data_IF_714292637845
#
_entry.id   IF_714292637845
#
_cell.length_a   1.000
_cell.length_b   1.000
_cell.length_c   1.000
_cell.angle_alpha   90.00
_cell.angle_beta   90.00
_cell.angle_gamma   90.00
#
_symmetry.space_group_name_H-M   'P 1'
#
loop_
_entity.id
_entity.type
_entity.pdbx_description
1 polymer ?
#
# COMPACT_ATOMS: atom_id res chain seq x y z
N UNK A 1 -3.78 -11.20 25.62
CA UNK A 1 -3.07 -10.43 24.73
C UNK A 1 -3.43 -9.56 23.82
N UNK A 2 -4.64 -8.90 23.56
CA UNK A 2 -5.37 -8.25 22.61
C UNK A 2 -5.78 -6.58 23.34
N UNK A 3 -5.40 -6.91 24.62
CA UNK A 3 -5.63 -5.92 25.38
C UNK A 3 -3.95 -4.32 25.12
N UNK A 4 -3.37 -5.27 25.29
CA UNK A 4 -1.91 -4.97 25.38
C UNK A 4 -1.15 -4.33 23.59
N UNK A 5 -1.68 -5.27 23.00
CA UNK A 5 -1.80 -4.97 20.96
C UNK A 5 -3.12 -3.31 20.88
N UNK A 6 -3.96 -3.51 21.31
CA UNK A 6 -4.90 -1.89 21.30
C UNK A 6 -4.45 -0.92 21.87
N UNK A 7 -3.59 -0.86 23.41
CA UNK A 7 -2.50 0.24 23.87
C UNK A 7 -1.75 0.28 22.90
N UNK A 8 -0.76 -0.06 22.24
CA UNK A 8 0.12 0.25 21.42
C UNK A 8 0.01 0.41 20.62
N UNK A 9 -0.70 0.25 19.48
CA UNK A 9 -1.55 0.83 18.37
C UNK A 9 -2.31 2.23 18.58
N UNK A 10 -2.81 2.49 19.92
CA UNK A 10 -3.27 3.78 20.11
C UNK A 10 -2.01 4.81 20.13
N UNK A 11 -0.44 4.35 20.85
CA UNK A 11 0.37 4.80 21.06
C UNK A 11 0.91 5.46 19.99
N UNK A 12 1.26 4.41 19.15
CA UNK A 12 1.96 4.45 17.73
C UNK A 12 1.07 5.94 16.91
N UNK A 13 -0.31 5.11 16.71
CA UNK A 13 -1.29 6.10 15.91
C UNK A 13 -1.18 7.57 16.52
N UNK A 14 -0.92 8.24 17.73
CA UNK A 14 -0.36 9.34 18.62
C UNK A 14 0.71 10.36 17.84
N UNK A 15 1.65 8.97 17.64
CA UNK A 15 2.96 9.68 17.23
C UNK A 15 3.00 9.81 16.04
N UNK A 16 2.27 9.37 15.19
CA UNK A 16 2.25 9.81 13.41
C UNK A 16 1.50 10.71 12.97
N UNK A 17 1.87 11.84 12.75
CA UNK A 17 0.88 13.03 12.16
C UNK A 17 -0.09 13.03 11.11
N UNK A 18 0.82 12.29 9.73
CA UNK A 18 0.53 11.61 8.68
C UNK A 18 -0.40 10.13 8.76
N UNK A 19 0.04 9.41 9.68
CA UNK A 19 -0.96 8.74 9.69
C UNK A 19 -2.58 9.25 10.43
N UNK A 20 -2.96 9.74 11.31
CA UNK A 20 -4.05 10.71 11.82
C UNK A 20 -4.16 11.09 10.83
N UNK A 21 -3.61 12.05 10.19
CA UNK A 21 -4.39 12.72 8.88
C UNK A 21 -4.73 12.11 7.37
N UNK A 22 -4.45 10.73 7.43
CA UNK A 22 -4.89 9.97 6.60
C UNK A 22 -6.34 9.13 6.96
N UNK A 23 -6.53 8.97 8.62
CA UNK A 23 -7.60 8.84 9.28
C UNK A 23 -8.29 9.99 9.19
N UNK A 24 -8.37 10.82 9.52
CA UNK A 24 -9.62 12.19 9.43
C UNK A 24 -10.02 12.02 7.81
N UNK A 25 -9.20 12.26 6.92
CA UNK A 25 -9.24 12.30 5.30
C UNK A 25 -10.49 10.98 4.87
N UNK A 26 -9.88 9.95 4.97
CA UNK A 26 -11.10 8.93 4.88
C UNK A 26 -12.26 8.90 5.85
N UNK A 27 -12.09 9.01 7.07
CA UNK A 27 -13.74 9.27 7.66
C UNK A 27 -14.46 10.00 7.09
N UNK A 28 -13.70 11.49 6.71
CA UNK A 28 -14.47 12.23 6.64
C UNK A 28 -15.15 12.08 4.78
N UNK A 29 -14.17 11.79 4.18
CA UNK A 29 -14.88 11.03 2.86
C UNK A 29 -15.93 9.89 2.93
N UNK A 30 -15.73 9.14 3.67
CA UNK A 30 -16.67 8.21 4.11
C UNK A 30 -17.81 8.45 4.50
N UNK A 31 -17.56 9.56 5.51
CA UNK A 31 -19.43 10.28 6.20
C UNK A 31 -19.63 11.33 4.97
N UNK A 32 -19.07 11.89 4.64
CA UNK A 32 -19.65 12.68 3.25
C UNK A 32 -20.29 11.50 2.25
N UNK A 33 -19.87 10.51 1.95
CA UNK A 33 -20.35 9.80 1.34
C UNK A 33 -21.71 8.81 1.86
N UNK A 34 -21.65 8.23 3.11
CA UNK A 34 -22.89 8.21 3.17
C UNK A 34 -23.75 8.70 3.75
N UNK A 35 -23.52 9.78 4.46
CA UNK A 35 -24.52 11.15 4.44
C UNK A 35 -24.86 12.03 3.36
N UNK A 36 -24.06 11.99 2.04
CA UNK A 36 -24.91 12.90 1.37
C UNK A 36 -26.41 13.07 1.04
N UNK A 37 -27.60 11.60 0.90
CA UNK A 37 -28.88 12.31 1.03
C UNK A 37 -29.58 12.75 1.91
N UNK A 38 -28.62 13.19 3.30
CA UNK A 38 -29.00 13.99 4.33
C UNK A 38 -27.93 15.41 4.63
N UNK A 39 -27.18 14.92 4.00
CA UNK A 39 -26.39 16.76 3.32
C UNK A 39 -26.95 17.61 2.39
N UNK A 40 -27.50 16.97 1.57
CA UNK A 40 -28.09 17.82 0.49
C UNK A 40 -29.81 17.09 0.07
N UNK A 41 -30.46 18.07 -0.03
CA UNK A 41 -31.48 18.16 -0.28
C UNK A 41 -32.17 18.00 -2.27
N UNK A 42 -31.25 18.42 -2.71
CA UNK A 42 -31.25 17.93 -4.36
C UNK A 42 -30.92 17.10 -4.94
N UNK A 43 -31.54 16.61 -6.24
CA UNK A 43 -31.07 15.23 -7.09
C UNK A 43 -29.65 15.73 -7.80
N UNK A 44 -28.84 15.25 -7.69
CA UNK A 44 -27.40 14.74 -8.23
C UNK A 44 -27.75 14.69 -10.09
N UNK A 45 -28.77 14.61 -10.42
CA UNK A 45 -29.10 14.43 -11.87
C UNK A 45 -30.32 15.04 -12.38
N UNK A 46 -30.63 16.10 -11.17
CA UNK A 46 -31.83 16.91 -11.77
C UNK A 46 -31.23 18.20 -12.31
N UNK A 47 -31.59 18.63 -13.71
CA UNK A 47 -31.10 19.99 -14.76
C UNK A 47 -31.71 20.86 -14.52
N UNK A 48 -31.35 21.88 -14.02
CA UNK A 48 -31.69 23.62 -14.34
C UNK A 48 -31.17 24.45 -15.39
N UNK A 49 -31.31 24.50 -16.63
CA UNK A 49 -30.55 25.04 -17.66
C UNK A 49 -30.64 26.64 -17.17
N UNK A 50 -31.60 27.23 -16.43
CA UNK A 50 -31.64 28.65 -16.10
C UNK A 50 -30.49 28.58 -15.00
N UNK A 51 -29.90 27.42 -14.71
CA UNK A 51 -28.50 27.60 -13.01
C UNK A 51 -27.29 27.37 -13.64
N UNK A 52 -27.17 27.10 -15.55
CA UNK A 52 -25.95 26.41 -16.18
C UNK A 52 -24.82 27.44 -15.90
N UNK A 53 -23.61 26.50 -15.53
CA UNK A 53 -22.55 27.42 -15.66
C UNK A 53 -22.35 27.95 -13.91
N UNK A 54 -23.37 28.77 -12.93
CA UNK A 54 -23.39 29.31 -12.10
C UNK A 54 -22.03 28.97 -11.56
N UNK A 55 -21.25 30.21 -10.84
CA UNK A 55 -20.18 29.50 -10.13
C UNK A 55 -19.97 29.59 -8.38
N UNK A 56 -19.44 29.02 -8.14
CA UNK A 56 -19.07 28.69 -6.54
C UNK A 56 -18.87 30.30 -5.65
N UNK A 57 -19.58 30.00 -4.03
CA UNK A 57 -19.34 31.09 -3.77
C UNK A 57 -17.41 31.48 -3.13
N UNK A 58 -17.35 32.68 -2.81
CA UNK A 58 -18.46 33.75 -3.46
C UNK A 58 -18.24 34.88 -4.76
N UNK A 59 -17.24 34.03 -5.59
CA UNK A 59 -17.71 34.67 -7.15
C UNK A 59 -18.71 35.23 -7.38
N UNK A 60 -18.66 36.64 -8.40
CA UNK A 60 -19.82 37.13 -8.89
C UNK A 60 -20.50 36.18 -9.41
N UNK A 61 -21.99 36.30 -9.20
CA UNK A 61 -23.29 35.17 -9.80
C UNK A 61 -23.19 34.03 -9.30
N UNK A 62 -22.77 33.93 -8.29
CA UNK A 62 -22.73 33.02 -7.19
C UNK A 62 -24.32 32.57 -6.15
N UNK A 63 -24.73 31.87 -6.01
CA UNK A 63 -25.69 31.62 -4.81
C UNK A 63 -25.57 30.72 -3.83
N UNK A 64 -26.12 30.90 -2.74
CA UNK A 64 -25.74 30.09 -1.88
C UNK A 64 -26.54 28.76 -2.03
N UNK A 65 -27.46 28.62 -2.69
CA UNK A 65 -28.81 27.61 -3.16
C UNK A 65 -27.97 26.85 -3.93
N UNK A 66 -26.36 26.74 -4.54
CA UNK A 66 -25.09 25.61 -5.05
C UNK A 66 -24.20 26.66 -4.46
N UNK A 67 -23.30 25.89 -3.18
CA UNK A 67 -22.59 26.56 -3.17
C UNK A 67 -21.14 26.65 -3.51
N UNK A 68 -21.31 25.07 -4.07
CA UNK A 68 -19.77 24.59 -4.73
C UNK A 68 -20.16 24.92 -6.86
N UNK A 69 -20.91 25.87 -6.40
CA UNK A 69 -21.90 26.37 -8.11
C UNK A 69 -22.24 25.15 -8.79
N UNK A 70 -22.49 25.18 -10.01
CA UNK A 70 -23.16 24.64 -10.64
C UNK A 70 -22.36 23.85 -12.18
N UNK A 71 -23.03 22.42 -12.74
CA UNK A 71 -22.26 22.02 -14.61
C UNK A 71 -23.05 22.52 -15.27
N UNK A 72 -22.34 22.09 -16.65
CA UNK A 72 -23.01 22.78 -18.41
C UNK A 72 -24.34 22.33 -17.93
N UNK A 73 -25.31 21.47 -17.55
CA UNK A 73 -26.89 20.95 -17.41
C UNK A 73 -27.25 21.72 -16.04
N UNK A 74 -26.61 22.89 -15.36
CA UNK A 74 -27.14 23.24 -13.96
C UNK A 74 -27.08 22.52 -12.88
N UNK A 75 -26.69 21.19 -12.77
CA UNK A 75 -26.41 20.41 -11.63
C UNK A 75 -25.49 20.93 -10.85
N UNK A 76 -26.18 20.35 -9.47
CA UNK A 76 -25.38 21.38 -8.43
C UNK A 76 -23.91 19.97 -7.87
N UNK A 77 -23.24 20.76 -8.32
CA UNK A 77 -21.61 20.72 -8.37
C UNK A 77 -21.17 19.49 -6.51
N UNK A 78 -21.62 20.32 -5.12
CA UNK A 78 -21.57 19.71 -4.03
C UNK A 78 -22.48 18.39 -3.86
N UNK A 79 -23.78 18.26 -4.29
CA UNK A 79 -24.42 17.27 -4.47
C UNK A 79 -23.61 16.11 -5.50
N UNK A 80 -23.37 16.67 -6.88
CA UNK A 80 -22.39 15.78 -7.50
C UNK A 80 -21.18 15.06 -7.07
N UNK A 81 -20.59 16.02 -6.32
CA UNK A 81 -19.23 15.67 -5.51
C UNK A 81 -19.93 14.30 -4.34
N UNK A 82 -20.83 14.81 -3.59
CA UNK A 82 -20.87 13.67 -2.02
C UNK A 82 -21.71 12.67 -3.04
N UNK A 83 -22.63 12.63 -4.10
CA UNK A 83 -22.62 10.62 -4.47
C UNK A 83 -22.03 10.38 -5.23
N UNK A 84 -20.75 10.82 -6.17
CA UNK A 84 -19.14 10.59 -6.92
C UNK A 84 -18.81 10.08 -5.78
N UNK A 85 -18.41 10.49 -4.26
CA UNK A 85 -17.43 9.97 -3.54
C UNK A 85 -17.80 8.49 -2.91
N UNK A 86 -19.47 8.28 -2.81
CA UNK A 86 -20.29 6.74 -2.81
C UNK A 86 -19.78 5.71 -3.76
N UNK A 87 -20.04 6.16 -5.06
CA UNK A 87 -19.71 5.50 -6.65
C UNK A 87 -18.41 5.25 -6.51
N UNK A 88 -17.26 6.15 -6.20
CA UNK A 88 -15.70 6.12 -6.70
C UNK A 88 -15.07 4.87 -5.57
N UNK A 89 -16.08 5.39 -4.06
CA UNK A 89 -15.61 4.50 -3.08
C UNK A 89 -16.19 3.27 -3.22
N UNK A 90 -17.34 2.89 -3.36
CA UNK A 90 -17.80 1.47 -3.55
C UNK A 90 -17.18 1.01 -4.74
N UNK A 91 -16.77 1.51 -5.90
CA UNK A 91 -16.05 0.82 -6.88
C UNK A 91 -14.81 0.31 -6.44
N UNK A 92 -14.00 0.79 -5.62
CA UNK A 92 -12.86 0.75 -5.43
C UNK A 92 -12.73 -0.53 -4.06
N UNK A 93 -13.64 -0.56 -3.38
CA UNK A 93 -13.55 -1.47 -2.81
C UNK A 93 -14.09 -2.64 -2.86
N UNK A 94 -15.47 -2.64 -3.32
CA UNK A 94 -15.87 -4.06 -4.13
C UNK A 94 -14.75 -4.72 -4.90
N UNK A 95 -14.36 -3.93 -5.92
CA UNK A 95 -13.92 -4.38 -6.97
C UNK A 95 -11.89 -4.64 -6.52
N UNK A 96 -11.54 -4.45 -4.92
CA UNK A 96 -10.68 -5.05 -4.78
C UNK A 96 -10.71 -6.45 -3.62
N UNK A 97 -12.30 -6.07 -2.95
CA UNK A 97 -12.58 -7.55 -2.29
C UNK A 97 -12.77 -8.28 -3.29
N UNK A 98 -13.16 -8.55 -4.56
CA UNK A 98 -13.14 -9.18 -5.69
C UNK A 98 -11.89 -9.67 -6.42
N UNK A 99 -10.93 -8.45 -6.27
CA UNK A 99 -9.33 -9.36 -6.45
C UNK A 99 -8.66 -9.89 -5.66
N UNK A 100 -8.93 -9.24 -4.50
CA UNK A 100 -8.40 -9.76 -3.26
C UNK A 100 -9.35 -11.55 -3.01
N UNK A 101 -10.42 -11.90 -3.24
CA UNK A 101 -11.08 -13.02 -2.95
C UNK A 101 -10.47 -14.07 -3.74
N UNK A 102 -10.24 -14.11 -5.27
CA UNK A 102 -10.28 -14.28 -6.47
C UNK A 102 -8.52 -14.51 -6.17
N UNK A 103 -7.87 -14.03 -6.45
CA UNK A 103 -6.16 -13.60 -6.61
C UNK A 103 -5.23 -14.69 -5.33
N UNK A 104 -6.20 -14.48 -4.06
CA UNK A 104 -5.97 -14.99 -2.37
C UNK A 104 -6.40 -16.22 -2.66
N UNK A 105 -7.30 -16.84 -3.19
CA UNK A 105 -7.57 -18.22 -3.29
C UNK A 105 -6.59 -18.95 -3.82
N UNK A 106 -6.39 -18.38 -5.79
CA UNK A 106 -5.73 -19.10 -6.43
C UNK A 106 -4.47 -19.05 -6.20
N UNK A 107 -3.28 -18.09 -4.73
CA UNK A 107 -2.37 -17.72 -4.40
C UNK A 107 -2.25 -19.15 -3.69
N UNK A 108 -3.57 -18.75 -2.58
CA UNK A 108 -3.53 -20.10 -1.54
C UNK A 108 -2.80 -21.61 -2.20
N UNK A 109 -3.52 -21.58 -2.86
CA UNK A 109 -3.74 -22.95 -3.81
C UNK A 109 -2.75 -23.40 -4.36
N UNK A 110 -2.01 -22.53 -5.30
CA UNK A 110 -0.80 -22.93 -6.11
C UNK A 110 0.07 -22.66 -5.65
N UNK A 111 0.64 -21.71 -4.26
CA UNK A 111 1.59 -21.87 -3.21
C UNK A 111 1.44 -23.09 -2.26
N UNK A 112 0.53 -23.67 -2.26
CA UNK A 112 0.55 -24.76 -1.54
C UNK A 112 0.61 -26.37 -2.03
N UNK A 113 -0.07 -26.22 -2.94
CA UNK A 113 -0.23 -28.11 -4.05
C UNK A 113 1.27 -27.84 -5.01
N UNK A 114 1.41 -26.52 -5.31
CA UNK A 114 2.44 -26.70 -5.82
C UNK A 114 2.10 -27.11 -7.84
N UNK A 115 3.27 -28.01 -8.66
CA UNK A 115 3.57 -29.00 -10.02
C UNK A 115 2.30 -27.85 -11.13
N UNK A 116 1.81 -28.80 -12.13
CA UNK A 116 1.57 -28.29 -12.76
C UNK A 116 0.17 -27.05 -13.06
N UNK A 117 -0.27 -27.27 -11.72
CA UNK A 117 -1.62 -26.05 -11.41
C UNK A 117 -0.64 -24.48 -11.15
N UNK A 118 -0.02 -24.97 -10.43
CA UNK A 118 0.43 -23.40 -10.53
C UNK A 118 1.17 -22.70 -11.79
N UNK A 119 1.39 -23.79 -12.33
CA UNK A 119 2.41 -23.53 -13.57
C UNK A 119 1.49 -22.72 -14.79
N UNK A 120 -0.04 -23.25 -14.54
CA UNK A 120 -1.17 -22.55 -15.45
C UNK A 120 -1.41 -21.39 -14.87
N UNK A 121 -1.37 -21.48 -13.89
CA UNK A 121 -2.13 -19.98 -13.33
C UNK A 121 -0.98 -19.04 -12.99
N UNK A 122 0.30 -19.17 -12.89
CA UNK A 122 1.17 -18.13 -13.00
C UNK A 122 1.47 -18.55 -14.65
N UNK A 123 1.37 -18.82 -15.76
CA UNK A 123 1.43 -18.65 -16.61
C UNK A 123 0.41 -18.04 -17.36
N UNK A 124 -0.67 -17.83 -17.03
CA UNK A 124 -2.53 -17.23 -17.11
C UNK A 124 -1.77 -15.72 -16.58
N UNK A 125 -1.14 -15.54 -15.56
CA UNK A 125 -0.94 -14.31 -15.18
C UNK A 125 0.21 -13.96 -15.74
N UNK A 126 1.45 -14.28 -16.10
CA UNK A 126 2.71 -13.74 -17.17
C UNK A 126 1.82 -13.04 -18.62
N UNK A 127 0.39 -13.84 -18.85
CA UNK A 127 0.18 -13.18 -20.01
C UNK A 127 -0.80 -12.39 -19.86
N UNK A 128 -1.97 -11.97 -18.30
CA UNK A 128 -2.43 -10.72 -18.17
C UNK A 128 -1.26 -9.71 -18.11
N UNK A 129 -0.44 -9.82 -17.39
CA UNK A 129 1.17 -8.35 -17.17
C UNK A 129 1.55 -8.16 -18.27
N UNK A 130 1.79 -8.86 -19.63
CA UNK A 130 1.88 -8.97 -20.80
C UNK A 130 1.54 -7.60 -21.52
N UNK A 131 -0.14 -7.75 -21.27
CA UNK A 131 -0.47 -6.09 -21.32
C UNK A 131 -0.76 -5.07 -20.30
N UNK A 132 -0.97 -3.96 -21.10
CA UNK A 132 -1.31 -2.70 -20.47
C UNK A 132 -2.48 -2.76 -19.63
N UNK A 133 -2.31 -2.61 -18.54
CA UNK A 133 -3.22 -2.29 -17.25
C UNK A 133 -4.81 -1.48 -18.12
N UNK A 134 -4.45 -0.55 -18.32
CA UNK A 134 -5.22 0.07 -18.79
C UNK A 134 -6.20 -0.31 -20.03
N UNK A 135 -5.11 -0.40 -20.99
CA UNK A 135 -5.24 -1.53 -22.15
C UNK A 135 -6.63 -2.60 -22.73
N UNK A 136 -5.64 -3.54 -21.58
CA UNK A 136 -7.06 -4.48 -21.25
C UNK A 136 -8.33 -4.37 -20.85
N UNK A 137 -8.21 -3.14 -19.66
CA UNK A 137 -9.69 -2.87 -19.02
C UNK A 137 -10.29 -1.81 -20.40
N UNK A 138 -9.51 -1.34 -21.02
CA UNK A 138 -10.81 -0.44 -22.00
C UNK A 138 -10.59 -1.26 -23.19
N UNK A 139 -10.15 -2.47 -23.67
CA UNK A 139 -10.86 -3.38 -24.38
C UNK A 139 -11.84 -4.06 -24.12
N UNK A 140 -11.94 -4.33 -22.67
CA UNK A 140 -13.10 -5.93 -22.41
C UNK A 140 -14.19 -4.89 -22.31
N UNK A 141 -13.62 -3.20 -21.90
CA UNK A 141 -15.46 -2.28 -21.22
C UNK A 141 -16.16 -2.13 -22.85
N UNK A 142 -15.14 -2.15 -24.20
CA UNK A 142 -15.69 -1.68 -25.37
C UNK A 142 -16.31 -2.67 -25.74
N UNK A 143 -16.35 -4.07 -25.14
CA UNK A 143 -17.32 -5.37 -25.42
C UNK A 143 -18.35 -5.63 -24.75
N UNK A 144 -18.01 -5.69 -23.53
CA UNK A 144 -19.02 -5.45 -22.44
C UNK A 144 -20.18 -4.20 -22.41
N UNK A 145 -19.99 -3.07 -22.66
CA UNK A 145 -20.30 -1.64 -22.08
C UNK A 145 -20.16 -1.25 -21.22
N UNK A 146 -20.45 0.07 -20.95
CA UNK A 146 -20.70 0.94 -20.22
C UNK A 146 -21.28 0.76 -19.06
N UNK A 147 -21.07 0.48 -17.47
CA UNK A 147 -22.41 0.16 -16.30
C UNK A 147 -21.56 0.04 -14.63
N UNK A 148 -21.73 0.72 -14.02
CA UNK A 148 -21.02 0.14 -12.84
C UNK A 148 -20.94 -1.09 -12.43
N UNK A 149 -21.91 -1.83 -12.36
CA UNK A 149 -21.42 -3.11 -12.46
C UNK A 149 -20.38 -3.94 -13.46
N UNK A 150 -20.26 -3.43 -14.61
CA UNK A 150 -19.24 -3.96 -15.51
C UNK A 150 -18.02 -3.78 -15.30
N UNK A 151 -18.13 -2.03 -14.86
CA UNK A 151 -17.26 -1.59 -14.60
C UNK A 151 -15.68 -2.33 -12.80
N UNK A 152 -16.94 -2.40 -11.93
CA UNK A 152 -16.37 -3.50 -10.99
C UNK A 152 -16.31 -4.88 -11.01
N UNK A 153 -16.37 -5.69 -12.13
CA UNK A 153 -16.15 -6.71 -12.76
C UNK A 153 -14.75 -6.85 -13.06
N UNK A 154 -14.84 -5.94 -14.26
CA UNK A 154 -13.57 -5.60 -14.87
C UNK A 154 -12.27 -5.38 -14.05
N UNK A 155 -12.57 -4.20 -13.50
CA UNK A 155 -11.76 -4.21 -11.95
C UNK A 155 -11.25 -5.33 -11.56
N UNK A 156 -12.44 -5.58 -10.61
CA UNK A 156 -12.15 -6.87 -9.85
C UNK A 156 -11.38 -7.91 -10.40
N UNK A 157 -11.86 -8.38 -11.89
CA UNK A 157 -11.00 -9.73 -12.26
C UNK A 157 -10.02 -9.59 -12.86
N UNK A 158 -9.60 -8.39 -12.99
CA UNK A 158 -8.17 -7.76 -13.50
C UNK A 158 -7.06 -7.60 -12.27
N UNK A 159 -7.60 -7.20 -11.48
CA UNK A 159 -6.66 -7.51 -10.26
C UNK A 159 -6.45 -8.68 -9.71
N UNK A 160 -6.55 -9.44 -9.98
CA UNK A 160 -6.35 -10.39 -8.86
C UNK A 160 -5.03 -10.98 -9.37
N UNK A 161 -4.14 -10.55 -10.21
CA UNK A 161 -2.73 -11.20 -10.30
C UNK A 161 -1.70 -10.85 -8.96
N UNK A 162 -1.52 -9.70 -8.84
CA UNK A 162 -1.39 -8.94 -7.80
C UNK A 162 -1.12 -10.02 -6.14
N UNK A 163 -2.86 -10.14 -6.28
CA UNK A 163 -2.75 -10.98 -5.09
C UNK A 163 -2.55 -12.09 -5.07
N UNK A 164 -2.19 -13.05 -6.18
CA UNK A 164 -2.24 -14.38 -6.37
C UNK A 164 -0.79 -14.48 -6.12
N UNK A 165 -0.50 -13.83 -6.98
CA UNK A 165 1.49 -13.47 -7.17
C UNK A 165 2.03 -13.64 -4.83
N UNK A 166 1.31 -12.29 -4.67
CA UNK A 166 1.92 -11.94 -3.08
C UNK A 166 1.24 -13.18 -2.03
N UNK A 167 -0.06 -13.58 -2.42
CA UNK A 167 -0.41 -15.07 -1.59
C UNK A 167 0.65 -16.09 -1.89
N UNK A 168 0.76 -16.33 -2.95
CA UNK A 168 1.44 -17.81 -3.74
C UNK A 168 3.04 -17.55 -2.79
N UNK A 169 3.60 -16.31 -2.77
CA UNK A 169 4.98 -16.44 -2.60
C UNK A 169 5.16 -16.22 -0.40
N UNK A 170 3.87 -15.58 0.11
CA UNK A 170 3.74 -16.20 1.27
C UNK A 170 3.39 -17.36 1.44
N UNK A 171 2.87 -17.79 0.87
CA UNK A 171 2.59 -19.76 1.37
C UNK A 171 3.50 -20.61 0.93
N UNK A 172 4.38 -20.59 0.19
CA UNK A 172 5.58 -21.02 -0.26
C UNK A 172 7.13 -21.05 1.26
N UNK A 173 6.95 -19.75 1.77
CA UNK A 173 7.66 -19.93 3.07
C UNK A 173 6.93 -20.29 4.09
N UNK A 174 5.15 -20.12 4.54
CA UNK A 174 4.71 -20.50 5.46
C UNK A 174 4.38 -21.77 5.08
N UNK A 175 4.68 -22.37 4.37
CA UNK A 175 3.99 -24.45 4.42
C UNK A 175 5.56 -24.93 4.62
N UNK A 176 6.63 -24.39 5.06
CA UNK A 176 7.61 -24.62 5.56
C UNK A 176 8.20 -24.86 7.06
N UNK A 177 7.05 -23.61 7.58
CA UNK A 177 7.41 -23.98 9.07
C UNK A 177 6.93 -24.70 9.71
N UNK A 178 7.70 -24.91 10.71
CA UNK A 178 7.53 -25.96 11.78
C UNK A 178 6.34 -26.32 12.59
N UNK A 179 5.35 -25.40 12.18
CA UNK A 179 3.84 -25.38 12.97
C UNK A 179 3.02 -26.29 11.88
N UNK A 180 3.43 -26.11 10.82
CA UNK A 180 2.64 -26.54 9.51
C UNK A 180 3.18 -28.31 9.46
N UNK A 181 4.24 -28.44 9.77
CA UNK A 181 5.10 -29.69 9.70
C UNK A 181 4.17 -30.30 11.40
N UNK A 182 3.65 -29.74 12.35
CA UNK A 182 3.34 -30.44 13.77
C UNK A 182 2.09 -30.22 13.14
N UNK A 183 1.33 -29.70 12.39
CA UNK A 183 -0.23 -29.53 12.08
C UNK A 183 -0.28 -31.06 10.92
N UNK A 184 0.31 -31.37 10.53
CA UNK A 184 0.36 -32.39 9.22
C UNK A 184 0.68 -33.74 10.12
N UNK A 185 1.98 -33.77 10.91
CA UNK A 185 2.11 -35.08 11.85
C UNK A 185 0.81 -35.51 13.17
N UNK A 186 0.07 -34.52 13.00
CA UNK A 186 -1.26 -34.88 13.79
C UNK A 186 -2.54 -35.19 13.17
N UNK A 187 -2.33 -35.30 11.83
CA UNK A 187 -3.41 -35.45 10.61
C UNK A 187 -3.98 -34.50 10.13
N UNK A 188 -4.04 -33.44 10.29
CA UNK A 188 -4.81 -32.31 9.84
C UNK A 188 -4.83 -32.21 8.74
N UNK A 189 -6.03 -32.37 7.84
CA UNK A 189 -6.33 -32.45 6.48
C UNK A 189 -5.59 -31.02 5.67
N UNK A 190 -5.14 -30.90 4.14
CA UNK A 190 -5.13 -29.47 3.60
C UNK A 190 -5.49 -28.69 3.95
N UNK A 191 -7.06 -28.77 3.79
CA UNK A 191 -8.01 -27.17 3.79
C UNK A 191 -7.91 -26.60 5.30
N UNK A 192 -8.05 -27.67 6.21
CA UNK A 192 -7.64 -27.44 7.70
C UNK A 192 -6.30 -26.26 7.68
N UNK A 193 -5.24 -27.20 7.40
CA UNK A 193 -3.37 -26.31 7.26
C UNK A 193 -4.01 -24.88 6.38
N UNK A 194 -4.64 -24.96 5.26
CA UNK A 194 -4.67 -23.55 4.60
C UNK A 194 -5.39 -22.46 5.41
N UNK A 195 -7.27 -22.76 5.62
CA UNK A 195 -7.47 -22.08 6.34
C UNK A 195 -7.44 -21.59 7.60
N UNK A 196 -6.75 -22.42 8.39
CA UNK A 196 -6.28 -22.18 10.03
C UNK A 196 -4.92 -21.84 10.68
N UNK A 197 -4.45 -22.15 9.45
CA UNK A 197 -2.79 -21.85 9.80
C UNK A 197 -1.90 -20.87 8.79
N UNK A 198 -2.51 -21.38 7.28
CA UNK A 198 -1.73 -20.09 6.54
C UNK A 198 -2.60 -19.16 6.38
N UNK A 199 -3.70 -19.22 5.67
CA UNK A 199 -4.11 -17.89 5.48
C UNK A 199 -4.41 -17.26 6.63
N UNK A 200 -4.66 -17.28 7.99
CA UNK A 200 -4.75 -16.50 8.86
C UNK A 200 -2.90 -15.39 9.06
N UNK A 201 -2.11 -16.13 8.46
CA UNK A 201 -0.60 -15.50 8.52
C UNK A 201 -0.21 -15.00 7.27
N UNK A 202 -1.19 -14.97 6.38
CA UNK A 202 -1.33 -14.16 5.05
C UNK A 202 -1.72 -13.05 4.95
N UNK A 203 -2.66 -12.98 5.38
CA UNK A 203 -3.84 -11.64 6.20
C UNK A 203 -3.01 -10.32 6.04
N UNK A 204 -2.08 -10.03 6.42
CA UNK A 204 -1.47 -9.03 7.12
C UNK A 204 -0.89 -8.62 5.70
N UNK A 205 -0.24 -8.84 5.40
CA UNK A 205 0.79 -8.37 3.65
C UNK A 205 -0.58 -8.02 2.92
N UNK A 206 -1.36 -9.33 2.52
CA UNK A 206 -2.60 -9.03 1.94
C UNK A 206 -3.55 -7.52 2.62
N UNK A 207 -4.16 -7.41 3.46
CA UNK A 207 -4.21 -6.41 4.03
C UNK A 207 -3.53 -4.68 3.55
N UNK A 208 -2.25 -4.90 3.96
CA UNK A 208 -1.68 -4.08 3.34
C UNK A 208 -1.54 -3.73 1.92
N UNK A 209 -1.75 -4.45 1.14
CA UNK A 209 -1.40 -4.34 -0.33
C UNK A 209 -2.82 -3.91 -0.76
N UNK A 210 -4.20 -4.53 -0.19
CA UNK A 210 -5.10 -4.16 -0.36
C UNK A 210 -5.46 -2.53 -0.24
N UNK A 211 -5.15 -1.90 0.65
CA UNK A 211 -5.44 -1.00 0.73
C UNK A 211 -4.78 -0.03 -0.24
N UNK A 212 -3.62 0.22 -0.45
CA UNK A 212 -3.22 0.49 -1.86
C UNK A 212 -3.99 0.43 -3.15
N UNK A 213 -4.23 -1.07 -3.20
CA UNK A 213 -4.95 -1.27 -3.96
C UNK A 213 -6.66 -0.75 -4.64
N UNK A 214 -7.33 -0.04 -3.52
CA UNK A 214 -8.21 0.53 -3.24
C UNK A 214 -7.89 2.32 -4.07
N UNK A 215 -7.08 2.80 -3.45
CA UNK A 215 -6.69 3.95 -4.47
C UNK A 215 -5.91 3.87 -5.40
N UNK A 216 -5.67 2.72 -6.29
CA UNK A 216 -4.87 2.67 -7.43
C UNK A 216 -6.18 1.90 -8.57
N UNK A 217 -7.66 1.60 -7.90
CA UNK A 217 -8.57 1.57 -7.97
C UNK A 217 -9.91 2.29 -8.52
N UNK A 218 -9.25 3.10 -7.74
CA UNK A 218 -10.35 4.67 -7.68
C UNK A 218 -9.93 5.76 -8.63
N UNK A 219 -8.23 5.69 -8.96
CA UNK A 219 -7.69 6.21 -9.95
C UNK A 219 -8.00 5.32 -11.59
N UNK A 220 -8.33 4.19 -11.20
CA UNK A 220 -8.91 3.36 -12.42
C UNK A 220 -9.74 3.53 -13.29
N UNK A 221 -11.00 3.76 -12.36
CA UNK A 221 -12.06 4.19 -12.26
C UNK A 221 -12.32 5.42 -12.66
N UNK A 222 -11.87 6.30 -12.07
CA UNK A 222 -11.54 7.90 -12.70
C UNK A 222 -11.22 7.99 -13.96
N UNK A 223 -10.12 7.12 -14.55
CA UNK A 223 -9.82 7.41 -15.79
C UNK A 223 -10.50 6.65 -16.93
N UNK A 224 -11.17 5.56 -16.54
CA UNK A 224 -11.90 4.60 -17.28
C UNK A 224 -13.27 5.45 -17.87
N UNK A 225 -13.84 6.06 -16.44
CA UNK A 225 -14.75 7.30 -16.65
C UNK A 225 -14.26 8.44 -17.52
N UNK A 226 -13.48 8.93 -17.07
CA UNK A 226 -12.99 10.12 -18.05
C UNK A 226 -12.94 9.78 -19.24
N UNK A 227 -12.42 8.75 -19.80
CA UNK A 227 -12.57 8.09 -21.21
C UNK A 227 -13.66 7.87 -21.66
N UNK A 228 -14.62 7.83 -20.86
CA UNK A 228 -16.24 7.33 -21.68
C UNK A 228 -16.08 6.27 -21.22
N UNK A 229 -15.70 5.30 -21.12
CA UNK A 229 -15.66 3.77 -20.53
C UNK A 229 -16.10 3.07 -19.05
N UNK A 230 -16.23 4.08 -18.76
CA UNK A 230 -17.04 3.79 -17.10
C UNK A 230 -18.44 3.94 -16.85
N UNK A 231 -19.00 4.54 -16.27
CA UNK A 231 -20.45 4.70 -15.69
C UNK A 231 -21.65 5.46 -16.75
N UNK A 232 -22.71 5.36 -17.09
CA UNK A 232 -23.47 5.75 -17.41
C UNK A 232 -23.67 7.02 -17.17
N UNK A 233 -24.17 8.33 -17.52
CA UNK A 233 -24.08 9.93 -17.45
C UNK A 233 -24.56 10.32 -16.54
N UNK A 234 -25.84 9.07 -16.20
CA UNK A 234 -26.90 9.29 -15.06
C UNK A 234 -26.19 9.15 -13.60
N UNK A 235 -25.15 8.56 -13.81
CA UNK A 235 -24.60 8.23 -12.26
C UNK A 235 -23.14 8.96 -12.02
N UNK A 236 -23.44 10.03 -10.76
CA UNK A 236 -22.36 11.37 -10.78
C UNK A 236 -21.08 9.96 -10.42
N UNK A 237 -19.69 10.27 -11.10
CA UNK A 237 -18.58 9.56 -10.19
C UNK A 237 -17.63 10.83 -10.74
N UNK A 238 -16.20 11.18 -9.73
CA UNK A 238 -15.33 11.66 -9.72
C UNK A 238 -14.89 11.70 -11.23
N UNK A 239 -14.56 10.66 -11.97
CA UNK A 239 -14.13 10.74 -13.07
C UNK A 239 -15.09 11.03 -14.20
N UNK A 240 -16.28 10.64 -14.23
CA UNK A 240 -17.43 11.61 -15.29
C UNK A 240 -17.48 12.86 -15.12
N UNK A 241 -17.44 13.13 -13.58
CA UNK A 241 -17.26 15.00 -13.48
C UNK A 241 -16.39 15.31 -13.99
N UNK A 242 -14.82 14.54 -14.03
CA UNK A 242 -13.84 15.63 -14.71
C UNK A 242 -13.93 15.18 -15.94
N UNK A 243 -14.35 14.44 -16.79
CA UNK A 243 -14.87 14.24 -18.20
C UNK A 243 -15.91 15.49 -18.66
N UNK A 244 -16.84 15.73 -18.33
CA UNK A 244 -17.54 16.49 -18.20
C UNK A 244 -17.00 17.95 -18.21
N UNK A 245 -16.59 18.22 -17.40
CA UNK A 245 -15.37 19.85 -16.90
C UNK A 245 -14.44 20.19 -17.61
N UNK A 246 -13.78 18.95 -18.63
CA UNK A 246 -13.05 19.08 -19.25
C UNK A 246 -13.30 20.19 -20.32
N UNK A 247 -14.47 20.63 -20.84
CA UNK A 247 -14.47 21.64 -21.80
C UNK A 247 -14.70 23.08 -21.54
N UNK A 248 -14.86 22.80 -19.94
CA UNK A 248 -15.58 24.26 -19.51
C UNK A 248 -14.16 24.85 -18.25
N UNK A 249 -13.12 24.33 -18.53
CA UNK A 249 -11.77 24.37 -18.16
C UNK A 249 -11.42 26.02 -17.32
N UNK A 250 -11.62 26.54 -18.97
CA UNK A 250 -11.40 28.28 -19.23
C UNK A 250 -12.24 28.75 -18.72
N UNK A 251 -13.71 28.62 -18.42
CA UNK A 251 -15.13 29.58 -17.82
C UNK A 251 -15.15 28.80 -16.60
N UNK A 252 -15.02 27.93 -16.59
CA UNK A 252 -15.58 27.25 -15.32
C UNK A 252 -14.78 25.87 -15.16
N UNK A 253 -13.86 26.86 -14.05
CA UNK A 253 -12.61 25.58 -13.19
C UNK A 253 -12.43 24.70 -12.71
N UNK A 254 -13.70 25.00 -11.47
CA UNK A 254 -14.73 24.47 -10.48
C UNK A 254 -15.26 23.29 -10.81
N UNK A 255 -15.42 22.92 -12.54
CA UNK A 255 -16.00 21.87 -12.30
C UNK A 255 -14.89 20.33 -13.01
N UNK A 256 -13.96 21.00 -13.48
CA UNK A 256 -12.12 19.95 -13.42
C UNK A 256 -11.74 19.43 -11.81
N UNK A 257 -11.52 20.91 -11.08
CA UNK A 257 -10.61 20.89 -9.64
C UNK A 257 -11.22 20.60 -8.99
N UNK A 258 -12.41 20.92 -7.99
CA UNK A 258 -13.12 20.18 -7.41
C UNK A 258 -13.36 18.77 -7.22
N UNK A 259 -13.73 17.65 -8.48
CA UNK A 259 -13.58 16.22 -8.77
C UNK A 259 -12.19 15.75 -8.75
N UNK A 260 -10.83 16.33 -9.35
CA UNK A 260 -9.52 16.10 -9.31
C UNK A 260 -8.96 15.93 -7.95
N UNK A 261 -9.31 17.58 -7.26
CA UNK A 261 -8.97 17.44 -5.90
C UNK A 261 -9.47 16.25 -4.87
N UNK A 262 -10.88 15.91 -4.81
CA UNK A 262 -11.36 14.91 -3.97
C UNK A 262 -11.01 13.28 -4.20
N UNK A 263 -10.44 13.30 -5.29
CA UNK A 263 -9.71 12.26 -5.97
C UNK A 263 -8.43 11.89 -5.12
N UNK A 264 -7.99 13.24 -5.45
CA UNK A 264 -6.29 13.51 -5.14
C UNK A 264 -6.36 13.19 -3.42
N UNK A 265 -7.24 14.07 -2.81
CA UNK A 265 -7.09 14.08 -0.95
C UNK A 265 -7.26 12.60 -0.90
N UNK A 266 -9.01 12.12 -1.21
CA UNK A 266 -8.86 10.59 -1.07
C UNK A 266 -8.06 9.39 -1.36
N UNK A 267 -7.31 9.60 -2.36
CA UNK A 267 -5.98 8.65 -2.86
C UNK A 267 -5.21 8.77 -1.92
N UNK A 268 -4.75 9.90 -1.47
CA UNK A 268 -3.11 10.61 -0.52
C UNK A 268 -4.24 9.88 0.76
N UNK A 269 -5.43 10.59 1.35
CA UNK A 269 -5.93 9.86 2.71
C UNK A 269 -5.39 8.19 2.70
N UNK A 270 -6.22 7.32 1.67
CA UNK A 270 -5.74 6.00 1.70
C UNK A 270 -4.10 5.35 1.74
N UNK A 271 -3.67 5.87 0.95
CA UNK A 271 -1.60 5.79 0.71
C UNK A 271 -1.46 6.05 2.09
N UNK A 272 -1.46 7.07 2.78
CA UNK A 272 -1.31 7.31 4.05
C UNK A 272 -1.79 6.43 5.05
N UNK A 273 -2.80 5.96 4.68
CA UNK A 273 -3.36 4.75 6.31
C UNK A 273 -2.40 3.76 5.90
N UNK A 274 -2.14 3.29 4.50
CA UNK A 274 -1.15 1.86 4.04
C UNK A 274 0.09 1.61 5.04
N UNK A 275 0.64 2.88 5.15
CA UNK A 275 1.94 3.18 5.62
C UNK A 275 1.76 2.76 7.14
N UNK A 276 0.77 3.19 7.73
CA UNK A 276 1.02 2.82 9.40
C UNK A 276 0.60 1.13 9.17
N UNK A 277 -0.25 0.47 7.91
CA UNK A 277 -0.27 -1.19 7.97
C UNK A 277 1.45 -1.60 7.88
N UNK A 278 2.08 -0.99 7.12
CA UNK A 278 2.84 -1.52 6.46
C UNK A 278 4.15 -1.51 7.71
N UNK A 279 3.97 -0.49 8.70
CA UNK A 279 4.80 -0.43 9.91
C UNK A 279 4.48 -1.55 11.22
N UNK A 280 3.27 -1.50 11.38
CA UNK A 280 3.02 -3.05 11.66
C UNK A 280 3.31 -4.22 11.64
N UNK A 281 3.78 -4.35 10.19
CA UNK A 281 4.33 -6.04 9.93
C UNK A 281 5.77 -5.86 10.28
N UNK A 282 6.43 -4.49 9.88
CA UNK A 282 7.98 -5.06 10.42
C UNK A 282 8.49 -4.75 11.54
N UNK A 283 7.59 -4.49 12.72
CA UNK A 283 7.32 -4.17 13.72
C UNK A 283 6.90 -5.30 14.51
N UNK A 284 6.33 -6.08 14.15
CA UNK A 284 6.04 -7.56 14.49
C UNK A 284 7.01 -8.31 14.19
N UNK A 285 7.54 -8.60 12.72
CA UNK A 285 8.60 -9.57 12.09
C UNK A 285 9.98 -9.15 12.61
N UNK A 286 10.19 -7.84 13.24
CA UNK A 286 11.14 -7.93 14.01
C UNK A 286 10.78 -8.22 15.69
N UNK A 287 9.88 -8.15 16.29
CA UNK A 287 10.00 -8.58 17.57
C UNK A 287 9.70 -10.15 17.84
N UNK A 288 9.11 -10.83 16.57
CA UNK A 288 9.21 -12.33 16.78
C UNK A 288 9.99 -12.75 16.39
N UNK A 289 11.27 -12.36 15.84
CA UNK A 289 12.46 -12.76 15.25
C UNK A 289 13.37 -12.59 16.48
N UNK A 290 13.13 -11.78 17.65
CA UNK A 290 13.80 -11.33 18.59
C UNK A 290 13.68 -12.87 19.80
N UNK A 291 12.40 -13.41 19.38
CA UNK A 291 11.82 -14.16 20.28
C UNK A 291 11.54 -15.52 20.03
N UNK A 292 12.98 -16.50 19.73
CA UNK A 292 13.57 -17.72 19.62
C UNK A 292 13.78 -18.33 20.68
N UNK A 293 12.98 -18.73 22.01
CA UNK A 293 13.49 -19.90 22.79
C UNK A 293 14.13 -18.90 24.20
N UNK A 294 13.21 -19.56 25.45
CA UNK A 294 13.77 -19.03 26.30
C UNK A 294 14.93 -20.25 26.61
N UNK A 295 16.11 -19.69 27.02
CA UNK A 295 17.21 -20.67 27.11
C UNK A 295 18.10 -20.00 27.66
N UNK A 296 19.10 -19.27 26.52
CA UNK A 296 20.30 -18.94 26.38
C UNK A 296 20.84 -17.49 26.59
N UNK A 297 19.69 -16.45 26.86
CA UNK A 297 19.77 -15.14 27.47
C UNK A 297 20.24 -14.37 28.86
N UNK A 298 20.62 -15.54 29.78
CA UNK A 298 21.12 -15.54 31.10
C UNK A 298 22.91 -15.54 31.22
N UNK A 299 23.65 -14.90 30.81
CA UNK A 299 24.54 -13.98 31.07
C UNK A 299 24.78 -12.58 30.52
N UNK A 300 24.42 -11.35 30.93
CA UNK A 300 25.10 -9.82 30.69
C UNK A 300 24.37 -9.34 31.85
N UNK A 301 23.62 -9.95 32.80
CA UNK A 301 23.48 -9.16 34.09
C UNK A 301 24.49 -8.44 34.81
N UNK A 302 25.04 -7.80 35.04
CA UNK A 302 26.30 -7.30 36.25
C UNK A 302 27.25 -5.95 35.22
N UNK A 303 26.63 -4.78 34.93
CA UNK A 303 26.67 -3.97 35.47
C UNK A 303 26.28 -2.63 35.29
N UNK A 304 26.35 -1.23 35.80
CA UNK A 304 25.11 -0.23 35.31
C UNK A 304 24.94 0.34 34.41
N UNK A 305 24.09 0.60 33.93
CA UNK A 305 23.89 1.39 32.81
C UNK A 305 23.18 2.89 33.90
N UNK A 306 24.52 4.20 33.47
CA UNK A 306 24.15 5.50 33.98
C UNK A 306 23.63 6.21 33.14
N UNK A 307 22.49 6.92 34.34
CA UNK A 307 21.94 8.02 34.02
C UNK A 307 22.74 9.43 32.75
N UNK A 308 22.78 9.14 32.15
CA UNK A 308 24.39 10.58 31.31
C UNK A 308 24.19 10.05 29.64
N UNK A 309 22.37 10.28 29.45
CA UNK A 309 22.32 11.07 28.02
C UNK A 309 21.45 12.09 28.00
N UNK A 310 22.14 13.27 28.40
CA UNK A 310 21.42 14.65 28.33
C UNK A 310 22.06 15.38 27.18
N UNK A 311 21.08 15.44 26.16
CA UNK A 311 21.23 16.50 25.10
C UNK A 311 22.71 17.19 25.14
N UNK A 312 24.00 17.03 24.79
CA UNK A 312 24.65 18.49 23.78
C UNK A 312 25.00 18.04 22.16
N UNK A 313 23.96 19.41 21.93
CA UNK A 313 24.95 20.26 21.08
C UNK A 313 25.31 19.43 19.63
N UNK A 314 24.44 19.90 18.31
CA UNK A 314 24.75 20.65 17.14
C UNK A 314 25.48 19.82 15.98
N UNK A 315 24.93 18.55 15.32
CA UNK A 315 25.27 17.65 14.45
C UNK A 315 24.56 16.57 13.97
N UNK A 316 23.20 16.71 14.35
CA UNK A 316 22.32 15.57 14.04
C UNK A 316 20.92 15.63 13.36
N UNK A 317 20.84 16.46 12.07
CA UNK A 317 19.67 16.26 11.26
C UNK A 317 20.25 15.85 9.71
N UNK A 318 21.61 15.37 9.69
CA UNK A 318 22.03 14.96 8.29
C UNK A 318 21.66 13.30 8.07
N UNK A 319 21.87 12.64 8.88
CA UNK A 319 22.04 11.28 9.01
C UNK A 319 20.36 10.72 8.77
N UNK A 320 20.01 11.30 9.60
CA UNK A 320 18.39 10.40 9.35
C UNK A 320 17.57 10.40 8.31
N UNK A 321 18.35 11.93 6.91
CA UNK A 321 17.48 11.68 5.86
C UNK A 321 18.55 11.02 4.49
N UNK A 322 19.44 11.04 4.98
CA UNK A 322 20.57 10.24 4.20
C UNK A 322 20.55 8.39 4.71
N UNK A 323 19.90 8.03 5.57
CA UNK A 323 19.31 6.61 6.00
C UNK A 323 17.99 6.61 4.89
N UNK A 324 17.09 7.69 5.17
CA UNK A 324 16.34 7.39 4.76
C UNK A 324 15.98 7.13 3.39
N UNK A 325 16.58 8.27 2.61
CA UNK A 325 17.27 7.96 1.50
C UNK A 325 17.81 7.15 0.43
N UNK A 326 18.98 6.13 1.33
CA UNK A 326 19.57 5.08 1.18
C UNK A 326 18.20 3.86 1.51
N UNK A 327 17.14 3.93 2.82
CA UNK A 327 16.17 2.96 2.32
C UNK A 327 15.19 2.72 1.49
N UNK A 328 14.95 3.98 0.85
CA UNK A 328 14.02 4.44 -0.90
C UNK A 328 14.56 3.88 -1.68
N UNK A 329 16.16 3.93 -1.36
CA UNK A 329 16.59 3.75 -2.90
C UNK A 329 16.61 2.23 -3.15
N UNK A 330 16.57 1.38 -2.09
CA UNK A 330 17.17 0.00 -1.45
C UNK A 330 15.36 -0.95 -1.75
N UNK A 331 14.02 0.09 -1.47
CA UNK A 331 12.93 -0.43 -1.71
C UNK A 331 12.61 -0.86 -3.23
N UNK A 332 13.48 -0.84 -4.38
CA UNK A 332 13.31 -1.71 -5.23
C UNK A 332 14.14 -2.44 -5.59
N UNK A 333 14.63 -2.97 -4.54
CA UNK A 333 15.32 -4.53 -5.09
C UNK A 333 14.62 -5.28 -4.19
N UNK A 334 14.12 -6.82 -4.69
CA UNK A 334 13.61 -7.75 -3.93
C UNK A 334 14.60 -8.38 -3.21
N UNK A 335 14.55 -8.75 -2.07
CA UNK A 335 15.87 -9.62 -1.83
C UNK A 335 16.59 -8.60 -0.77
N UNK A 336 16.23 -7.38 0.17
CA UNK A 336 17.67 -6.99 1.09
C UNK A 336 17.07 -6.77 1.98
N UNK A 337 18.53 -7.37 3.12
CA UNK A 337 17.98 -7.54 4.50
C UNK A 337 19.14 -6.61 5.02
N UNK A 338 19.00 -6.09 5.95
CA UNK A 338 19.47 -4.56 6.83
C UNK A 338 18.77 -4.51 8.07
N UNK A 339 19.52 -4.53 9.18
CA UNK A 339 20.51 -4.23 9.59
C UNK A 339 20.67 -4.45 11.25
N UNK A 340 21.76 -5.13 11.86
CA UNK A 340 22.08 -5.38 13.28
C UNK A 340 22.88 -3.84 13.70
N UNK A 341 22.15 -3.11 14.67
CA UNK A 341 22.99 -2.50 15.05
C UNK A 341 23.94 -2.99 16.97
N UNK A 342 25.09 -2.76 16.75
CA UNK A 342 26.20 -3.20 17.66
C UNK A 342 25.53 -2.43 18.90
N UNK A 343 25.50 -3.00 20.01
CA UNK A 343 25.07 -1.84 21.02
C UNK A 343 26.17 -0.97 21.54
N UNK A 344 27.39 -0.76 21.29
CA UNK A 344 28.17 -0.29 21.71
C UNK A 344 28.89 1.07 21.02
N UNK A 345 28.19 1.23 20.20
CA UNK A 345 28.52 2.23 19.43
C UNK A 345 27.54 2.97 18.02
N UNK A 346 26.79 3.58 18.53
CA UNK A 346 26.12 4.32 17.97
C UNK A 346 26.32 4.99 16.14
N UNK A 347 27.69 4.65 15.79
CA UNK A 347 27.96 5.52 15.34
C UNK A 347 28.32 4.45 14.01
N UNK A 348 27.47 3.44 13.61
CA UNK A 348 28.28 2.50 12.88
C UNK A 348 27.52 1.67 11.94
N UNK A 349 27.19 1.91 10.85
CA UNK A 349 25.82 0.68 10.23
C UNK A 349 26.60 -0.12 9.30
N UNK A 350 26.06 -1.28 9.32
CA UNK A 350 27.13 -2.40 8.75
C UNK A 350 26.06 -3.31 7.57
N UNK A 351 26.47 -2.97 6.77
CA UNK A 351 25.75 -3.72 5.59
C UNK A 351 26.07 -5.26 5.08
N UNK A 352 25.41 -6.41 5.43
CA UNK A 352 25.50 -7.21 4.76
C UNK A 352 24.57 -7.87 3.67
N UNK A 353 25.10 -8.11 2.49
CA UNK A 353 24.59 -8.23 1.21
C UNK A 353 24.66 -9.65 0.40
N UNK A 354 24.26 -10.35 0.13
CA UNK A 354 24.36 -11.61 -0.49
C UNK A 354 24.90 -11.50 -1.96
N UNK A 355 25.84 -12.33 -2.99
CA UNK A 355 26.24 -11.64 -3.82
C UNK A 355 25.58 -11.62 -5.04
N UNK A 356 24.29 -12.07 -5.43
CA UNK A 356 23.44 -11.79 -6.47
C UNK A 356 22.86 -10.30 -6.10
N UNK A 357 22.87 -9.90 -4.59
CA UNK A 357 22.40 -8.50 -4.74
C UNK A 357 23.00 -7.38 -4.57
N UNK A 358 24.63 -8.02 -4.33
CA UNK A 358 25.45 -6.86 -3.87
C UNK A 358 25.78 -6.88 -5.78
N UNK A 359 25.60 -7.11 -6.56
CA UNK A 359 25.76 -7.36 -7.93
C UNK A 359 24.76 -6.07 -8.89
N UNK A 360 23.36 -6.35 -8.29
CA UNK A 360 22.32 -4.86 -8.44
C UNK A 360 22.77 -3.81 -7.42
N UNK A 361 23.08 -3.60 -7.03
CA UNK A 361 23.05 -2.34 -5.87
C UNK A 361 24.38 -1.88 -5.59
N UNK A 362 25.51 -2.79 -5.96
CA UNK A 362 26.51 -1.78 -6.30
C UNK A 362 26.95 -0.55 -7.01
N UNK A 363 26.05 -0.15 -8.21
CA UNK A 363 26.02 1.45 -8.67
C UNK A 363 25.19 2.54 -7.00
N UNK A 364 24.18 1.98 -6.48
CA UNK A 364 23.54 2.63 -5.78
C UNK A 364 24.50 2.70 -4.55
N UNK A 365 25.00 2.17 -3.97
CA UNK A 365 26.45 1.77 -2.87
C UNK A 365 27.55 2.91 -3.26
N UNK A 366 28.32 2.46 -4.60
CA UNK A 366 29.28 4.20 -4.86
C UNK A 366 28.33 4.90 -5.25
N UNK A 367 27.60 5.29 -4.96
CA UNK A 367 26.60 7.03 -5.49
C UNK A 367 26.68 7.98 -4.06
N UNK A 368 26.32 6.15 -3.19
CA UNK A 368 26.20 7.07 -1.61
C UNK A 368 27.57 7.11 -0.93
N UNK A 369 28.20 5.63 -0.86
CA UNK A 369 29.85 5.88 -1.00
C UNK A 369 30.25 7.88 -1.09
N UNK A 370 30.57 7.65 -2.59
CA UNK A 370 31.02 9.27 -2.69
C UNK A 370 30.45 10.44 -2.24
N UNK A 371 29.06 10.29 -1.90
CA UNK A 371 28.57 11.58 -1.09
C UNK A 371 28.99 12.01 0.23
N UNK A 372 29.14 10.39 1.27
CA UNK A 372 29.89 10.25 2.49
C UNK A 372 31.73 10.86 2.33
N UNK A 373 32.01 10.45 1.26
CA UNK A 373 33.43 10.81 1.22
C UNK A 373 33.25 12.60 1.45
N UNK A 374 32.70 13.36 0.28
CA UNK A 374 31.88 14.59 -0.12
C UNK A 374 31.63 14.90 1.44
N UNK A 375 30.91 14.64 2.50
CA UNK A 375 30.56 15.05 3.80
C UNK A 375 32.14 14.70 4.84
N UNK A 376 32.67 14.30 4.25
CA UNK A 376 34.20 13.45 5.21
C UNK A 376 33.92 12.47 6.23
N UNK A 377 32.97 11.81 5.94
CA UNK A 377 32.48 10.06 6.77
C UNK A 377 33.58 9.22 6.60
N UNK A 378 33.78 8.23 7.61
CA UNK A 378 34.97 7.32 6.70
C UNK A 378 33.82 6.27 7.00
N UNK A 379 34.50 5.21 5.95
CA UNK A 379 33.95 3.70 5.90
C UNK A 379 35.34 3.01 5.59
N UNK A 380 34.83 1.33 6.00
CA UNK A 380 35.76 0.57 6.13
C UNK A 380 34.64 -0.64 5.04
N UNK A 381 35.30 -0.91 4.06
CA UNK A 381 34.68 -2.35 3.12
C UNK A 381 35.35 -3.34 4.01
N UNK A 382 34.65 -4.16 4.24
CA UNK A 382 35.33 -5.78 4.97
C UNK A 382 34.23 -6.90 4.65
N UNK A 383 35.36 -7.36 3.39
CA UNK A 383 35.17 -8.79 2.63
C UNK A 383 35.03 -9.96 3.52
N UNK A 384 33.88 -10.81 3.55
CA UNK A 384 34.06 -12.08 4.69
C UNK A 384 34.53 -12.86 4.33
N UNK A 385 35.66 -12.73 3.97
CA UNK A 385 37.15 -13.46 4.41
C UNK A 385 38.06 -12.97 5.51
N UNK A 386 37.86 -11.94 5.93
CA UNK A 386 38.61 -11.59 7.10
C UNK A 386 37.85 -12.12 8.62
N UNK A 387 37.46 -12.74 8.04
CA UNK A 387 36.90 -13.77 9.41
C UNK A 387 37.03 -15.41 9.87
N UNK A 388 38.10 -15.87 9.07
CA UNK A 388 38.80 -17.17 9.43
C UNK A 388 39.81 -17.15 9.84
N UNK A 389 39.97 -17.19 11.09
CA UNK A 389 41.43 -17.57 11.76
C UNK A 389 42.28 -18.78 10.72
N UNK A 390 43.36 -18.34 10.25
CA UNK A 390 43.64 -19.02 9.92
C UNK A 390 44.43 -20.17 10.06
N UNK A 391 44.36 -20.34 11.13
CA UNK A 391 45.31 -21.32 12.26
C UNK A 391 44.26 -22.28 13.31
N UNK A 392 42.92 -23.22 12.38
CA UNK A 392 42.49 -24.15 12.94
C UNK A 392 42.25 -25.54 12.29
N UNK A 393 42.64 -25.04 10.53
CA UNK A 393 42.76 -26.14 10.00
C UNK A 393 44.33 -26.92 9.81
N UNK A 394 44.73 -27.58 11.13
CA UNK A 394 45.18 -28.51 11.02
C UNK A 394 45.51 -29.73 12.27
N UNK A 395 45.14 -30.73 11.61
CA UNK A 395 44.90 -31.51 12.72
C UNK A 395 43.15 -32.01 13.46
N UNK A 396 42.43 -32.85 12.54
CA UNK A 396 41.87 -33.99 13.31
C UNK A 396 41.38 -34.49 12.13
N UNK A 397 41.96 -35.94 11.43
CA UNK A 397 41.53 -37.02 10.87
C UNK A 397 40.68 -38.00 11.47
N UNK A 398 39.29 -38.14 11.17
CA UNK A 398 38.51 -39.19 11.52
C UNK A 398 37.32 -38.58 11.22
#
# INVERSE_FOLDING_TARGET
SGSRRKKRLLSDLKNSPTAIFGIVVILLVSLAAVLAPVLTTYNPVSTDLTARLRPPVPLEGSTFAHMLGTDALGRDILTRLLYGARVSLLVGIVSVLISGAIGVSLGLMTGYFGGWFDDIVMRLADIQLAFPFILLMMAVLAVIGPGLRNLILVLGVTGWVTYARLARGQVLSLREKEFVEAARSIGAGNLRIIFKHILPNTLGPIIVIASFAVASTIISEATLSFLGLGVKPTTPTWGMMLSEGREYVRQAWWLTTLPGLAIAITVLGINLLGVISRTEHLVVVDTMRNHGKPGDLYRLQGDAIPDRIRAKNSLHQVDFLEALTLCQALDKVPETVIIGVEPEDIQTLSLVLTPPVQAQVEPVIQMVLRELERLGASYRRKEASDHVPRDSVENNPD
#
